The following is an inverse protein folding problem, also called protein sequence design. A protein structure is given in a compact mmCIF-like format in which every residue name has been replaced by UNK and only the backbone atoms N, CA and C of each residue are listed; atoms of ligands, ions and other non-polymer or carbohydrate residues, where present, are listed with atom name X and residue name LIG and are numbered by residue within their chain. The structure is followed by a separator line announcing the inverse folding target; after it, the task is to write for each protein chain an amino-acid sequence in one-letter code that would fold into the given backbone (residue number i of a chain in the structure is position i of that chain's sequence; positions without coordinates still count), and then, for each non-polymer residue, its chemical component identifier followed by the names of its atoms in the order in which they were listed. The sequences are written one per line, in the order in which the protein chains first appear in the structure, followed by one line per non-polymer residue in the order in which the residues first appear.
data_IF_261860630609
#
_entry.id   IF_261860630609
#
_cell.length_a   1.000
_cell.length_b   1.000
_cell.length_c   1.000
_cell.angle_alpha   90.00
_cell.angle_beta   90.00
_cell.angle_gamma   90.00
#
_symmetry.space_group_name_H-M   'P 1'
#
loop_
_entity.id
_entity.type
_entity.pdbx_description
1 polymer ?
#
# COMPACT_ATOMS: atom_id res chain seq x y z
N UNK A 1 -38.31 -19.31 -29.72
CA UNK A 1 -38.40 -19.80 -28.43
C UNK A 1 -36.84 -19.52 -28.46
N UNK A 2 -36.31 -18.99 -27.64
CA UNK A 2 -35.02 -18.89 -27.60
C UNK A 2 -34.60 -17.68 -26.96
N UNK A 3 -34.67 -17.62 -25.59
CA UNK A 3 -34.03 -16.15 -24.87
C UNK A 3 -32.71 -16.53 -24.40
N UNK A 4 -31.55 -15.84 -25.44
CA UNK A 4 -30.30 -16.00 -25.29
C UNK A 4 -30.30 -14.64 -23.82
N UNK A 5 -29.77 -15.22 -23.08
CA UNK A 5 -29.50 -15.08 -21.34
C UNK A 5 -28.38 -13.93 -21.95
N UNK A 6 -28.62 -12.44 -21.32
CA UNK A 6 -27.65 -11.24 -21.06
C UNK A 6 -26.48 -11.97 -20.02
N UNK A 7 -25.62 -12.60 -20.02
CA UNK A 7 -24.39 -11.86 -19.54
C UNK A 7 -24.18 -11.03 -18.94
N UNK A 8 -24.45 -10.97 -17.59
CA UNK A 8 -23.85 -9.07 -16.84
C UNK A 8 -22.44 -9.33 -17.12
N UNK A 9 -21.37 -8.76 -17.24
CA UNK A 9 -20.06 -8.94 -16.91
C UNK A 9 -19.74 -7.80 -15.57
N UNK A 10 -19.01 -8.54 -14.62
CA UNK A 10 -19.00 -8.27 -13.28
C UNK A 10 -18.18 -6.75 -13.53
N UNK A 11 -18.32 -5.32 -13.28
CA UNK A 11 -18.13 -4.16 -13.44
C UNK A 11 -16.92 -4.05 -12.04
N UNK A 12 -15.73 -4.57 -12.52
CA UNK A 12 -14.88 -5.08 -11.02
C UNK A 12 -13.21 -3.87 -11.48
N UNK A 13 -13.29 -2.93 -12.30
CA UNK A 13 -12.00 -2.85 -12.95
C UNK A 13 -12.06 -1.19 -13.07
N UNK A 14 -12.58 -0.33 -12.53
CA UNK A 14 -12.89 1.42 -12.75
C UNK A 14 -12.95 2.45 -11.68
N UNK A 15 -12.49 1.73 -10.30
CA UNK A 15 -12.63 2.16 -9.11
C UNK A 15 -11.09 2.97 -8.79
N UNK A 16 -9.71 2.24 -9.43
CA UNK A 16 -8.74 2.45 -9.18
C UNK A 16 -7.85 3.52 -9.79
N UNK A 17 -8.79 4.45 -11.11
CA UNK A 17 -8.40 5.40 -12.02
C UNK A 17 -9.03 6.87 -11.18
N UNK A 18 -10.01 7.29 -10.41
CA UNK A 18 -10.97 8.01 -10.02
C UNK A 18 -10.48 8.68 -8.83
N UNK A 19 -9.76 7.73 -7.85
CA UNK A 19 -9.76 8.62 -6.78
C UNK A 19 -7.66 9.30 -6.53
N UNK A 20 -7.35 8.52 -7.53
CA UNK A 20 -6.27 8.58 -7.63
C UNK A 20 -5.10 10.08 -8.17
N UNK A 21 -6.03 10.40 -9.59
CA UNK A 21 -4.96 11.46 -9.82
C UNK A 21 -5.67 12.87 -9.66
N UNK A 22 -6.17 13.18 -8.63
CA UNK A 22 -6.26 14.57 -8.47
C UNK A 22 -5.25 15.29 -6.82
N UNK A 23 -5.23 14.70 -6.37
CA UNK A 23 -3.77 15.17 -5.39
C UNK A 23 -2.39 15.28 -5.42
N UNK A 24 -2.03 14.49 -6.26
CA UNK A 24 -0.26 14.25 -6.64
C UNK A 24 -0.02 14.84 -7.10
N UNK A 25 -0.56 15.50 -7.97
CA UNK A 25 0.14 16.73 -8.90
C UNK A 25 0.63 18.30 -8.48
N UNK A 26 0.32 18.00 -6.94
CA UNK A 26 0.93 19.45 -6.08
C UNK A 26 1.72 19.34 -4.83
N UNK A 27 2.27 18.06 -4.44
CA UNK A 27 3.69 17.96 -3.55
C UNK A 27 4.61 17.53 -5.06
N UNK A 28 5.60 18.73 -4.99
CA UNK A 28 6.99 18.50 -5.74
C UNK A 28 7.91 17.58 -4.84
N UNK A 29 8.45 16.48 -5.47
CA UNK A 29 9.27 15.44 -5.29
C UNK A 29 10.75 16.79 -5.05
N UNK A 30 11.22 16.89 -4.11
CA UNK A 30 12.36 17.47 -3.32
C UNK A 30 12.26 18.15 -2.07
N UNK A 31 13.03 17.44 -1.01
CA UNK A 31 14.08 17.63 -0.57
C UNK A 31 14.83 16.09 0.00
N UNK A 32 16.11 16.35 0.18
CA UNK A 32 17.10 15.72 0.64
C UNK A 32 17.86 15.98 2.17
N UNK A 33 16.33 15.36 2.59
CA UNK A 33 16.86 15.50 4.75
C UNK A 33 17.73 14.52 4.74
N UNK A 34 18.91 14.82 5.25
CA UNK A 34 20.21 14.15 5.86
C UNK A 34 19.76 14.09 7.06
N UNK A 35 20.17 12.43 7.74
CA UNK A 35 20.29 11.99 8.76
C UNK A 35 18.79 11.34 9.27
N UNK A 36 18.08 10.13 9.04
CA UNK A 36 17.43 9.72 9.83
C UNK A 36 17.17 9.65 11.24
N UNK A 37 15.86 10.21 12.33
CA UNK A 37 15.76 9.95 13.44
C UNK A 37 16.00 8.29 13.48
N UNK A 38 16.31 7.51 14.39
CA UNK A 38 16.18 6.30 14.47
C UNK A 38 14.71 5.35 14.40
N UNK A 39 14.52 4.87 13.51
CA UNK A 39 13.38 3.96 13.28
C UNK A 39 13.69 2.91 14.08
N UNK A 40 12.75 3.31 14.95
CA UNK A 40 12.56 3.43 16.70
C UNK A 40 11.91 1.58 16.86
N UNK A 41 10.91 1.45 15.53
CA UNK A 41 10.04 0.20 15.71
C UNK A 41 9.79 -0.29 14.71
N UNK A 42 9.44 -1.36 14.68
CA UNK A 42 9.72 -2.29 13.06
C UNK A 42 7.95 -2.51 12.70
N UNK A 43 7.61 -2.43 11.53
CA UNK A 43 6.57 -2.20 11.37
C UNK A 43 6.06 -3.46 11.39
N UNK A 44 6.52 -4.71 11.43
CA UNK A 44 6.29 -5.88 11.94
C UNK A 44 5.64 -6.42 13.23
N UNK A 45 6.64 -5.38 14.22
CA UNK A 45 6.46 -5.46 15.46
C UNK A 45 4.85 -5.07 16.26
N UNK A 46 4.25 -5.78 16.48
CA UNK A 46 2.53 -5.98 16.99
C UNK A 46 3.06 -5.48 18.24
N UNK A 47 3.66 -5.75 18.95
CA UNK A 47 3.47 -5.24 20.09
C UNK A 47 3.76 -4.06 20.94
N UNK A 48 4.46 -3.21 19.84
CA UNK A 48 4.47 -2.10 19.71
C UNK A 48 3.33 -0.78 19.42
N UNK A 49 3.25 0.04 19.93
CA UNK A 49 2.47 0.96 19.75
C UNK A 49 1.80 1.14 18.33
N UNK A 50 0.90 0.96 17.73
CA UNK A 50 0.31 1.60 16.06
C UNK A 50 0.77 2.84 15.36
N UNK A 51 0.60 3.78 16.54
CA UNK A 51 0.99 4.89 16.45
C UNK A 51 2.42 5.05 15.84
N UNK A 52 3.33 4.59 16.90
CA UNK A 52 4.90 4.48 16.57
C UNK A 52 5.46 3.91 15.13
N UNK A 53 4.63 2.81 15.11
CA UNK A 53 4.49 1.93 13.56
C UNK A 53 4.23 2.72 12.58
N UNK A 54 2.68 3.63 12.40
CA UNK A 54 2.47 4.55 11.28
C UNK A 54 3.39 6.03 11.38
N UNK A 55 4.54 6.33 12.09
CA UNK A 55 5.04 7.36 11.84
C UNK A 55 6.07 6.49 10.89
N UNK A 56 6.97 5.91 11.59
CA UNK A 56 7.90 4.97 10.67
C UNK A 56 7.39 4.56 9.37
N UNK A 57 6.05 3.97 9.20
CA UNK A 57 5.88 3.64 7.45
C UNK A 57 5.63 4.97 6.63
N UNK A 58 5.45 6.26 7.00
CA UNK A 58 5.10 7.58 6.54
C UNK A 58 6.57 7.95 6.35
N UNK A 59 7.44 7.80 7.29
CA UNK A 59 9.05 8.22 7.04
C UNK A 59 9.81 7.54 6.15
N UNK A 60 9.45 6.12 5.92
CA UNK A 60 9.58 5.27 4.64
C UNK A 60 9.55 5.64 3.56
N UNK A 61 8.05 6.07 3.48
CA UNK A 61 7.68 6.34 2.20
C UNK A 61 8.51 7.88 1.99
N UNK A 62 8.38 8.79 2.41
CA UNK A 62 8.85 9.48 2.42
C UNK A 62 10.87 9.67 1.81
N UNK A 63 11.34 8.25 2.38
CA UNK A 63 12.84 8.37 2.09
C UNK A 63 13.26 7.40 0.45
N UNK A 64 11.87 6.43 0.31
CA UNK A 64 11.43 6.30 -1.33
C UNK A 64 12.59 5.84 -1.85
N UNK A 65 13.65 4.90 -1.28
CA UNK A 65 14.76 4.16 -1.81
C UNK A 65 14.53 2.59 -1.58
N UNK A 66 15.22 1.62 -2.08
CA UNK A 66 15.70 0.43 -2.07
C UNK A 66 15.33 -0.35 -0.61
N UNK A 67 15.74 0.25 0.41
CA UNK A 67 15.99 0.08 1.29
C UNK A 67 14.77 0.20 2.46
N UNK A 68 13.92 1.48 1.98
CA UNK A 68 12.70 1.75 2.64
C UNK A 68 11.02 0.71 1.73
N UNK A 69 11.44 0.51 0.58
CA UNK A 69 10.89 -0.59 0.19
C UNK A 69 10.97 -2.29 0.79
N UNK A 70 12.13 -2.17 1.14
CA UNK A 70 12.10 -3.34 1.71
C UNK A 70 11.76 -3.74 3.31
N UNK A 71 12.03 -2.52 4.01
CA UNK A 71 11.40 -2.44 5.30
C UNK A 71 9.67 -2.14 5.49
N UNK A 72 9.10 -1.29 4.25
CA UNK A 72 7.62 -1.25 4.04
C UNK A 72 6.84 -2.35 3.80
N UNK A 73 7.90 -3.84 3.06
CA UNK A 73 7.06 -4.88 2.67
C UNK A 73 7.50 -5.67 3.90
N UNK A 74 8.06 -5.72 4.85
CA UNK A 74 8.24 -6.28 6.37
C UNK A 74 6.74 -6.21 7.16
N UNK A 75 6.41 -4.86 6.64
CA UNK A 75 4.60 -4.06 7.71
C UNK A 75 3.86 -5.35 6.93
N UNK A 76 3.93 -5.91 5.63
CA UNK A 76 2.69 -6.80 5.30
C UNK A 76 2.77 -8.05 6.37
N UNK A 77 3.52 -8.39 7.38
CA UNK A 77 3.36 -9.33 7.96
C UNK A 77 2.99 -9.11 9.48
N UNK A 78 2.53 -7.83 9.56
CA UNK A 78 1.85 -7.23 10.51
C UNK A 78 0.39 -7.68 10.66
N UNK A 79 0.20 -8.25 12.40
CA UNK A 79 -1.15 -8.53 12.15
C UNK A 79 -2.19 -7.71 12.43
N UNK A 80 -2.30 -6.28 12.42
CA UNK A 80 -2.58 -5.54 12.03
C UNK A 80 -3.10 -5.27 10.56
N UNK A 81 -4.73 -5.54 10.50
CA UNK A 81 -5.32 -4.78 9.20
C UNK A 81 -4.81 -3.70 8.90
N UNK A 82 -5.11 -2.55 9.70
CA UNK A 82 -5.36 -1.18 9.49
C UNK A 82 -3.58 -0.73 8.51
N UNK A 83 -2.53 -1.47 9.78
CA UNK A 83 -1.48 -1.09 9.20
C UNK A 83 -0.88 -1.72 7.49
N UNK A 84 -1.13 -2.69 7.54
CA UNK A 84 -1.75 -3.61 6.10
C UNK A 84 -1.79 -2.47 4.83
N UNK A 85 -2.92 -1.71 5.60
CA UNK A 85 -3.72 -1.24 4.27
C UNK A 85 -2.44 -0.48 3.60
N UNK A 86 -2.59 0.00 5.19
CA UNK A 86 -1.67 1.94 4.67
C UNK A 86 -0.16 0.84 4.19
N UNK A 87 0.32 0.10 4.38
CA UNK A 87 1.14 -0.41 3.86
C UNK A 87 1.22 -0.72 2.06
N UNK A 88 0.47 -1.39 2.11
CA UNK A 88 -0.19 -1.61 0.76
C UNK A 88 -0.30 -0.32 -0.27
N UNK A 89 -1.35 0.46 0.16
CA UNK A 89 -1.33 2.11 -0.15
C UNK A 89 -0.24 2.68 -0.15
N UNK A 90 0.79 2.64 0.90
CA UNK A 90 2.08 3.53 0.34
C UNK A 90 3.27 2.93 -0.96
N UNK A 91 3.08 1.77 -0.79
CA UNK A 91 3.81 0.52 -1.81
C UNK A 91 3.25 0.86 -3.21
N UNK A 92 2.11 1.30 -3.45
CA UNK A 92 1.55 1.83 -4.56
C UNK A 92 1.82 3.41 -4.77
N UNK A 93 1.63 3.78 -3.51
CA UNK A 93 2.51 5.60 -3.91
C UNK A 93 3.52 5.80 -4.27
N UNK A 94 4.39 5.12 -4.24
CA UNK A 94 5.75 4.77 -4.29
C UNK A 94 6.27 4.48 -5.76
N UNK A 95 5.43 4.07 -6.60
CA UNK A 95 5.22 3.82 -8.05
C UNK A 95 6.31 3.09 -8.21
N UNK A 96 7.13 2.23 -7.36
CA UNK A 96 8.45 1.14 -7.25
C UNK A 96 7.91 -0.14 -8.31
N UNK A 97 8.30 -0.31 -9.37
CA UNK A 97 8.37 -1.29 -9.88
C UNK A 97 7.76 -2.97 -9.19
N UNK A 98 8.77 -2.64 -8.45
CA UNK A 98 9.14 -3.67 -7.46
C UNK A 98 7.76 -4.58 -6.66
N UNK A 99 6.70 -3.23 -6.53
CA UNK A 99 5.34 -3.22 -5.42
C UNK A 99 4.67 -4.15 -6.62
N UNK A 100 4.57 -4.11 -7.92
CA UNK A 100 3.91 -4.58 -9.10
C UNK A 100 3.41 -6.27 -8.50
N UNK A 101 4.66 -7.31 -8.72
CA UNK A 101 4.27 -8.23 -7.98
C UNK A 101 3.50 -8.45 -7.26
N UNK A 102 4.19 -8.06 -5.72
CA UNK A 102 3.64 -8.02 -4.52
C UNK A 102 2.23 -7.64 -4.36
N UNK A 103 1.68 -6.36 -4.46
CA UNK A 103 0.41 -5.84 -4.92
C UNK A 103 -0.36 -6.62 -5.63
N UNK A 104 -0.46 -7.07 -6.51
CA UNK A 104 -0.95 -7.98 -7.21
C UNK A 104 -1.03 -9.68 -6.61
N UNK A 105 -0.26 -9.64 -6.01
CA UNK A 105 -0.60 -11.36 -5.22
C UNK A 105 -1.55 -10.73 -4.04
N UNK A 106 -1.44 -9.48 -3.26
CA UNK A 106 -2.04 -9.34 -2.42
C UNK A 106 -3.46 -9.17 -2.97
N UNK A 107 -3.93 -8.24 -3.72
CA UNK A 107 -4.86 -8.26 -4.43
C UNK A 107 -5.77 -9.23 -4.87
N UNK A 108 -4.68 -10.71 -5.30
CA UNK A 108 -5.82 -11.52 -5.56
C UNK A 108 -5.55 -12.89 -4.63
N UNK A 109 -5.05 -12.44 -3.54
CA UNK A 109 -5.22 -12.92 -2.11
C UNK A 109 -6.89 -13.38 -1.37
N UNK A 110 -8.13 -14.42 -1.70
CA UNK A 110 -9.19 -14.20 -0.97
C UNK A 110 -8.74 -14.37 0.77
N UNK A 111 -7.83 -14.78 1.22
CA UNK A 111 -7.89 -15.07 2.92
C UNK A 111 -7.27 -13.72 3.45
N UNK A 112 -7.03 -12.36 2.57
CA UNK A 112 -6.51 -11.02 2.68
C UNK A 112 -7.63 -10.32 3.22
N UNK A 113 -7.84 -9.09 3.96
CA UNK A 113 -8.62 -8.63 4.56
C UNK A 113 -9.39 -7.50 3.25
N UNK A 114 -10.80 -7.63 3.02
CA UNK A 114 -11.22 -6.90 1.76
C UNK A 114 -10.45 -5.12 1.68
N UNK A 115 -9.91 -4.73 2.84
CA UNK A 115 -9.76 -3.48 2.69
C UNK A 115 -8.50 -3.41 2.52
N UNK A 116 -7.74 -4.54 2.61
CA UNK A 116 -6.15 -4.50 2.40
C UNK A 116 -5.94 -4.41 0.89
N UNK A 117 -6.96 -5.45 0.36
CA UNK A 117 -6.62 -6.34 -1.39
C UNK A 117 -7.39 -4.80 -1.94
N UNK A 118 -8.13 -3.63 -1.05
CA UNK A 118 -8.83 -2.39 -1.61
C UNK A 118 -7.49 -1.70 -2.01
N UNK A 119 -6.28 -1.73 -1.94
CA UNK A 119 -5.25 -0.66 -1.61
C UNK A 119 -4.34 -1.52 -2.64
N UNK A 120 -4.12 -2.79 -3.13
CA UNK A 120 -3.52 -3.33 -3.69
C UNK A 120 -3.88 -3.38 -5.43
#
# INVERSE_FOLDING_TARGET
SGSASRQMAPRRHMWVLRCWCLISALVGFGTRLSKTPHLTVGLSDDSAPIAGRMRTLFELKNQGDDAAFHKLTDGLRSDSVLLRHEVAYVLGQMQHRRAIPLLTRILNDESEHCIVRHEA
#
